data_IF_779397043592
#
_entry.id   IF_779397043592
#
_cell.length_a   1.000
_cell.length_b   1.000
_cell.length_c   1.000
_cell.angle_alpha   90.00
_cell.angle_beta   90.00
_cell.angle_gamma   90.00
#
_symmetry.space_group_name_H-M   'P 1'
#
loop_
_entity.id
_entity.type
_entity.pdbx_description
1 polymer ?
#
# COMPACT_ATOMS: atom_id res chain seq x y z
N UNK A 1 -0.04 0.93 -23.66
CA UNK A 1 -0.33 0.86 -22.20
C UNK A 1 -0.21 2.37 -21.36
N UNK A 2 -0.93 2.71 -20.94
CA UNK A 2 -1.08 3.86 -19.96
C UNK A 2 0.16 4.01 -19.15
N UNK A 3 0.49 5.24 -19.33
CA UNK A 3 1.38 5.41 -18.68
C UNK A 3 1.14 6.06 -17.04
N UNK A 4 1.73 5.39 -16.02
CA UNK A 4 1.31 6.47 -14.72
C UNK A 4 2.08 7.51 -14.51
N UNK A 5 0.87 8.98 -15.07
CA UNK A 5 1.71 10.00 -14.94
C UNK A 5 2.35 10.58 -13.44
N UNK A 6 2.17 9.99 -12.56
CA UNK A 6 2.91 10.30 -11.26
C UNK A 6 4.46 9.84 -11.43
N UNK A 7 4.59 8.53 -12.18
CA UNK A 7 5.63 8.05 -12.01
C UNK A 7 6.82 8.76 -13.19
N UNK A 8 6.21 9.31 -14.64
CA UNK A 8 6.59 10.01 -14.89
C UNK A 8 7.10 11.72 -14.77
N UNK A 9 5.60 12.14 -13.71
CA UNK A 9 6.16 13.41 -13.12
C UNK A 9 7.23 13.61 -11.97
N UNK A 10 7.51 12.47 -11.75
CA UNK A 10 8.64 12.46 -10.79
C UNK A 10 10.20 12.21 -11.43
N UNK A 11 10.02 11.31 -12.46
CA UNK A 11 11.34 11.36 -13.18
C UNK A 11 11.76 13.13 -13.84
N UNK A 12 10.59 13.71 -14.20
CA UNK A 12 10.68 15.01 -14.76
C UNK A 12 11.33 15.64 -13.58
N UNK A 13 10.86 15.62 -12.60
CA UNK A 13 11.00 16.51 -11.06
C UNK A 13 12.48 16.34 -10.98
N UNK A 14 13.33 15.21 -10.84
CA UNK A 14 14.28 14.25 -11.08
C UNK A 14 15.48 14.93 -11.80
N UNK A 15 15.00 14.77 -13.33
CA UNK A 15 16.34 15.39 -14.07
C UNK A 15 16.14 16.76 -14.22
N UNK A 16 14.84 17.23 -14.95
CA UNK A 16 14.95 18.58 -14.86
C UNK A 16 14.36 19.91 -14.31
N UNK A 17 14.45 19.58 -13.33
CA UNK A 17 14.07 19.98 -11.84
C UNK A 17 12.82 20.64 -12.06
N UNK A 18 11.96 20.70 -12.52
CA UNK A 18 10.67 21.32 -12.20
C UNK A 18 10.00 20.78 -10.99
N UNK A 19 9.13 21.50 -10.05
CA UNK A 19 8.28 21.54 -9.24
C UNK A 19 7.21 20.57 -9.27
N UNK A 20 7.23 19.58 -8.43
CA UNK A 20 6.32 18.13 -9.21
C UNK A 20 5.03 18.46 -9.40
N UNK A 21 4.22 19.50 -8.76
CA UNK A 21 3.01 20.26 -9.53
C UNK A 21 2.90 20.39 -11.02
N UNK A 22 3.92 20.81 -11.76
CA UNK A 22 4.09 21.69 -12.75
C UNK A 22 4.47 20.35 -13.80
N UNK A 23 5.46 19.42 -13.09
CA UNK A 23 5.38 17.88 -13.92
C UNK A 23 4.31 17.56 -14.04
N UNK A 24 3.34 17.37 -12.82
CA UNK A 24 2.56 16.91 -13.08
C UNK A 24 1.38 17.03 -14.47
N UNK A 25 1.46 18.56 -14.14
CA UNK A 25 0.49 19.17 -15.07
C UNK A 25 0.90 19.14 -16.82
N UNK A 26 2.29 19.42 -16.70
CA UNK A 26 2.63 19.00 -18.15
C UNK A 26 2.23 17.87 -18.59
N UNK A 27 3.10 16.59 -17.73
CA UNK A 27 2.31 14.80 -18.65
C UNK A 27 0.51 14.80 -18.64
N UNK A 28 0.24 15.45 -17.75
CA UNK A 28 -1.49 15.30 -17.85
C UNK A 28 -2.02 16.31 -19.03
N UNK A 29 -1.55 17.08 -19.35
CA UNK A 29 -1.50 18.34 -20.83
C UNK A 29 -1.05 17.61 -21.82
N UNK A 30 0.00 16.55 -22.09
CA UNK A 30 0.54 15.88 -22.60
C UNK A 30 -0.41 14.82 -23.20
N UNK A 31 -0.60 13.75 -22.10
CA UNK A 31 -1.85 13.19 -22.04
C UNK A 31 -2.68 13.25 -22.79
N UNK A 32 -3.77 14.63 -22.50
CA UNK A 32 -4.53 14.62 -22.93
C UNK A 32 -4.64 15.22 -24.57
N UNK A 33 -3.35 15.82 -24.75
CA UNK A 33 -3.25 16.30 -26.26
C UNK A 33 -3.39 15.04 -27.29
N UNK A 34 -2.44 14.19 -27.19
CA UNK A 34 -2.13 13.21 -28.46
C UNK A 34 -2.35 11.72 -27.69
N UNK A 35 -3.02 11.60 -26.77
CA UNK A 35 -3.54 10.26 -26.61
C UNK A 35 -1.87 9.21 -25.64
N UNK A 36 -0.89 9.90 -26.41
CA UNK A 36 0.39 9.28 -26.02
C UNK A 36 1.25 10.32 -25.34
N UNK A 37 1.92 9.90 -24.29
CA UNK A 37 3.29 11.02 -24.30
C UNK A 37 4.69 10.49 -24.20
N UNK A 38 4.41 11.85 -25.09
CA UNK A 38 5.79 11.82 -25.75
C UNK A 38 6.68 12.89 -25.92
N UNK A 39 8.33 12.99 -25.44
CA UNK A 39 9.18 14.01 -25.07
C UNK A 39 8.62 15.50 -25.60
N UNK A 40 8.59 15.11 -27.06
CA UNK A 40 8.30 16.68 -27.96
C UNK A 40 6.83 17.37 -27.09
N UNK A 41 5.94 16.17 -27.16
CA UNK A 41 4.81 16.91 -26.52
C UNK A 41 4.92 17.77 -24.78
N UNK A 42 5.71 17.30 -24.04
CA UNK A 42 6.33 17.34 -23.35
C UNK A 42 6.73 18.77 -22.69
N UNK A 43 7.98 18.58 -23.97
CA UNK A 43 8.97 20.23 -24.36
C UNK A 43 8.14 21.50 -24.76
N UNK A 44 6.70 20.63 -25.48
CA UNK A 44 6.18 21.89 -26.21
C UNK A 44 5.24 23.08 -24.71
N UNK A 45 4.86 21.70 -23.93
CA UNK A 45 4.34 22.17 -22.52
C UNK A 45 5.20 23.50 -21.57
N UNK A 46 6.63 22.41 -21.47
CA UNK A 46 7.30 23.19 -20.73
C UNK A 46 7.04 24.76 -20.52
N UNK A 47 7.36 25.41 -21.45
CA UNK A 47 7.49 27.09 -21.91
C UNK A 47 6.47 27.34 -21.03
N UNK A 48 5.17 26.58 -21.47
CA UNK A 48 3.95 27.58 -20.72
C UNK A 48 3.50 27.25 -19.33
N UNK A 49 3.91 26.35 -18.98
CA UNK A 49 3.44 25.66 -17.39
C UNK A 49 4.85 25.95 -16.41
N UNK A 50 6.13 26.36 -16.78
CA UNK A 50 7.08 26.64 -15.94
C UNK A 50 7.98 27.82 -16.44
N UNK A 51 7.69 28.38 -17.72
CA UNK A 51 8.10 29.65 -17.89
C UNK A 51 9.26 29.57 -18.68
N UNK A 52 9.77 28.00 -18.95
CA UNK A 52 11.06 27.87 -19.50
C UNK A 52 10.79 26.72 -20.10
N UNK A 53 12.21 26.67 -21.23
CA UNK A 53 12.12 25.13 -21.98
C UNK A 53 12.49 24.29 -20.98
N UNK A 54 11.93 22.98 -21.45
CA UNK A 54 12.55 21.58 -21.01
C UNK A 54 13.38 20.78 -21.97
N UNK A 55 14.64 20.22 -21.11
CA UNK A 55 15.56 19.57 -23.05
C UNK A 55 15.30 17.98 -22.74
N UNK A 56 13.88 17.62 -22.32
CA UNK A 56 13.47 15.87 -21.83
C UNK A 56 14.04 15.23 -23.46
N UNK A 57 14.31 14.27 -23.16
CA UNK A 57 14.67 13.09 -24.21
C UNK A 57 13.64 12.23 -24.13
N UNK A 58 13.89 11.92 -25.39
CA UNK A 58 12.97 10.36 -25.87
C UNK A 58 12.84 8.85 -24.60
N UNK A 59 14.48 9.30 -24.17
CA UNK A 59 14.79 8.00 -23.16
C UNK A 59 14.14 8.37 -21.94
N UNK A 60 14.23 9.67 -21.82
CA UNK A 60 13.69 9.97 -20.24
C UNK A 60 11.77 9.59 -20.45
N UNK A 61 11.26 9.96 -21.48
CA UNK A 61 9.97 9.87 -21.37
C UNK A 61 9.86 8.05 -21.42
N UNK A 62 10.83 7.42 -22.08
CA UNK A 62 10.70 6.01 -21.99
C UNK A 62 11.03 5.27 -21.01
N UNK A 63 11.60 5.42 -20.34
CA UNK A 63 12.17 5.04 -18.79
C UNK A 63 11.18 5.24 -18.22
N UNK A 64 10.87 6.40 -18.19
CA UNK A 64 9.20 6.79 -17.01
C UNK A 64 7.99 6.06 -17.53
N UNK A 65 8.01 5.04 -18.62
CA UNK A 65 6.68 4.24 -18.90
C UNK A 65 7.14 2.74 -18.12
N UNK A 66 8.63 2.68 -17.55
CA UNK A 66 8.78 1.33 -16.68
C UNK A 66 8.54 1.78 -15.13
N UNK A 67 7.31 1.04 -15.00
CA UNK A 67 6.87 1.36 -13.58
C UNK A 67 7.58 0.68 -12.43
N UNK A 68 8.91 -0.31 -12.75
CA UNK A 68 9.39 -1.19 -11.28
C UNK A 68 10.24 -0.06 -11.38
N UNK A 69 11.47 0.58 -11.93
CA UNK A 69 12.11 1.55 -10.81
C UNK A 69 11.33 2.33 -9.89
N UNK A 70 10.41 2.98 -10.72
CA UNK A 70 8.84 3.66 -9.67
C UNK A 70 8.46 2.42 -8.40
N UNK A 71 8.32 1.26 -8.69
CA UNK A 71 7.96 1.02 -7.56
C UNK A 71 8.71 0.34 -6.54
N UNK A 72 10.22 0.15 -7.37
CA UNK A 72 11.13 -0.47 -6.10
C UNK A 72 11.92 0.62 -5.01
N UNK A 73 12.12 1.87 -5.82
CA UNK A 73 12.49 3.00 -4.72
C UNK A 73 11.23 2.96 -3.25
N UNK A 74 9.90 2.85 -3.69
CA UNK A 74 8.90 2.56 -2.24
C UNK A 74 9.13 2.12 -1.25
N UNK A 75 10.34 1.83 -0.70
CA UNK A 75 11.01 1.00 0.80
C UNK A 75 10.46 1.49 1.73
N UNK A 76 9.78 2.11 1.83
CA UNK A 76 9.13 3.07 3.43
C UNK A 76 8.01 1.96 3.50
N UNK A 77 7.94 1.71 5.06
CA UNK A 77 6.42 1.08 5.37
C UNK A 77 5.65 1.40 4.93
N UNK A 78 4.52 0.40 4.43
CA UNK A 78 3.62 0.44 3.66
C UNK A 78 3.75 0.52 2.15
N UNK A 79 4.86 0.78 1.96
CA UNK A 79 5.24 0.91 0.20
C UNK A 79 5.00 -0.39 -0.83
N UNK A 80 4.65 -0.25 -1.70
CA UNK A 80 4.49 -1.51 -2.85
C UNK A 80 6.06 -2.37 -3.08
N UNK A 81 7.15 -1.86 -2.64
CA UNK A 81 8.57 -2.33 -2.96
C UNK A 81 8.95 -3.79 -2.35
N UNK A 82 9.30 -4.61 -2.50
CA UNK A 82 9.42 -6.31 -2.31
C UNK A 82 9.84 -6.48 -1.09
N UNK A 83 10.87 -5.22 -0.63
CA UNK A 83 11.20 -5.17 0.56
C UNK A 83 10.35 -4.72 1.47
N UNK A 84 9.62 -3.86 1.48
CA UNK A 84 8.59 -3.53 2.37
C UNK A 84 7.63 -4.37 1.96
N UNK A 85 6.67 -4.67 1.42
CA UNK A 85 5.91 -5.57 1.28
C UNK A 85 6.10 -7.32 2.22
N UNK A 86 7.41 -7.83 2.15
CA UNK A 86 8.20 -8.75 2.58
C UNK A 86 7.68 -7.97 4.29
N UNK A 87 8.41 -6.93 4.66
CA UNK A 87 8.42 -7.09 5.79
C UNK A 87 6.80 -7.03 6.38
N UNK A 88 6.33 -6.27 5.87
CA UNK A 88 4.64 -5.74 6.08
C UNK A 88 4.17 -7.43 6.40
N UNK A 89 4.28 -8.50 5.18
CA UNK A 89 3.65 -9.65 5.56
C UNK A 89 4.01 -10.65 6.75
N UNK A 90 5.68 -10.63 6.82
CA UNK A 90 6.65 -10.94 8.00
C UNK A 90 5.70 -10.51 9.22
N UNK A 91 5.45 -9.19 9.03
CA UNK A 91 4.75 -8.16 10.36
C UNK A 91 3.27 -9.54 10.79
N UNK A 92 2.61 -9.47 9.69
CA UNK A 92 1.22 -9.59 9.62
C UNK A 92 1.28 -11.46 9.92
N UNK A 93 2.11 -11.82 9.96
CA UNK A 93 2.47 -13.30 10.19
C UNK A 93 2.69 -13.84 11.68
N UNK A 94 3.52 -12.82 12.22
CA UNK A 94 3.69 -12.97 13.26
C UNK A 94 2.88 -12.20 14.87
N UNK A 95 1.61 -11.27 14.08
CA UNK A 95 0.33 -10.67 14.52
C UNK A 95 -0.98 -12.11 14.55
N UNK A 96 -0.78 -12.48 13.27
CA UNK A 96 -1.62 -14.00 13.66
C UNK A 96 -1.27 -14.96 13.92
N UNK A 97 0.03 -15.06 14.85
CA UNK A 97 0.10 -16.48 15.65
C UNK A 97 -0.04 -15.72 16.86
N UNK A 98 -0.36 -14.62 17.51
CA UNK A 98 -0.55 -13.81 18.61
C UNK A 98 -2.00 -14.13 18.86
N UNK A 99 -2.66 -13.40 17.76
CA UNK A 99 -4.23 -13.45 17.44
C UNK A 99 -4.52 -15.05 17.51
N UNK A 100 -4.37 -16.05 17.23
CA UNK A 100 -4.41 -17.56 17.14
C UNK A 100 -3.99 -17.43 18.79
N UNK A 101 -3.11 -17.53 19.34
CA UNK A 101 -2.61 -18.18 20.73
C UNK A 101 -3.56 -17.06 21.40
N UNK A 102 -4.04 -15.99 21.46
CA UNK A 102 -5.01 -15.24 22.39
C UNK A 102 -6.35 -16.21 22.06
N UNK A 103 -6.99 -16.35 21.09
CA UNK A 103 -8.31 -16.72 20.36
C UNK A 103 -8.17 -18.48 21.59
N UNK A 104 -6.97 -19.02 21.10
CA UNK A 104 -7.30 -20.25 21.85
C UNK A 104 -7.20 -20.41 23.50
N UNK A 105 -6.62 -19.42 23.99
CA UNK A 105 -6.55 -19.14 25.32
C UNK A 105 -7.94 -18.54 25.86
N UNK A 106 -8.63 -17.83 25.09
CA UNK A 106 -9.59 -17.43 25.72
C UNK A 106 -11.08 -18.14 25.00
N UNK A 107 -10.56 -18.93 24.53
CA UNK A 107 -12.06 -20.30 24.01
C UNK A 107 -11.46 -21.56 25.07
N UNK A 108 -10.46 -21.35 26.21
CA UNK A 108 -9.71 -22.37 26.92
C UNK A 108 -10.64 -22.03 28.25
N UNK A 109 -10.79 -20.68 28.26
CA UNK A 109 -11.05 -19.95 29.68
C UNK A 109 -12.87 -19.81 29.48
N UNK A 110 -13.30 -20.10 28.01
CA UNK A 110 -14.99 -20.04 28.77
C UNK A 110 -15.30 -21.59 28.82
N UNK A 111 -15.02 -22.21 28.07
CA UNK A 111 -15.06 -23.60 27.89
C UNK A 111 -14.74 -24.15 29.44
N UNK A 112 -13.70 -24.23 30.19
CA UNK A 112 -13.45 -24.26 32.01
C UNK A 112 -14.56 -23.68 32.59
N UNK A 113 -14.64 -22.37 32.76
CA UNK A 113 -16.03 -21.79 33.16
C UNK A 113 -17.51 -21.98 32.85
N UNK A 114 -17.64 -22.47 31.76
CA UNK A 114 -18.95 -23.56 31.62
C UNK A 114 -18.68 -25.12 32.10
N UNK A 115 -17.27 -25.94 31.70
CA UNK A 115 -17.76 -26.69 32.89
C UNK A 115 -18.03 -27.04 34.54
N UNK A 116 -17.10 -26.02 35.39
CA UNK A 116 -17.36 -25.03 36.52
C UNK A 116 -19.02 -24.75 36.86
N UNK A 117 -19.44 -23.96 36.16
CA UNK A 117 -20.76 -23.90 36.34
C UNK A 117 -21.83 -24.94 36.14
N UNK A 118 -21.22 -25.94 35.28
CA UNK A 118 -22.27 -27.42 35.08
C UNK A 118 -21.72 -28.20 36.35
N UNK A 119 -20.78 -28.29 36.80
CA UNK A 119 -20.60 -28.88 38.31
C UNK A 119 -20.88 -28.63 39.30
N UNK A 120 -21.06 -27.24 39.20
CA UNK A 120 -21.76 -26.79 40.31
C UNK A 120 -23.39 -26.92 40.54
N UNK A 121 -23.67 -26.92 39.02
CA UNK A 121 -25.89 -27.28 39.26
C UNK A 121 -26.06 -28.61 39.20
N UNK A 122 -25.00 -29.63 39.17
CA UNK A 122 -25.20 -30.77 38.96
C UNK A 122 -25.08 -31.22 40.96
N UNK A 123 -24.17 -30.47 41.65
CA UNK A 123 -23.69 -31.03 42.67
C UNK A 123 -24.50 -30.39 43.62
N UNK A 124 -25.99 -29.33 43.18
CA UNK A 124 -27.06 -28.70 44.00
C UNK A 124 -28.04 -29.49 43.23
N UNK A 125 -28.09 -30.12 42.43
CA UNK A 125 -29.37 -30.87 42.24
C UNK A 125 -28.90 -32.55 43.10
N UNK A 126 -28.14 -32.59 42.94
CA UNK A 126 -27.77 -34.05 43.97
C UNK A 126 -28.17 -33.62 45.61
N UNK A 127 -27.81 -32.57 46.21
CA UNK A 127 -27.79 -32.41 46.77
C UNK A 127 -29.89 -31.94 47.63
N UNK A 128 -29.80 -31.18 46.39
CA UNK A 128 -31.36 -31.71 46.69
C UNK A 128 -31.79 -32.60 46.79
N UNK A 129 -31.82 -33.56 46.12
CA UNK A 129 -32.58 -35.05 45.86
C UNK A 129 -31.83 -35.63 47.01
N UNK A 130 -31.38 -35.65 48.12
CA UNK A 130 -30.54 -36.20 49.29
C UNK A 130 -31.34 -35.40 50.32
N UNK A 131 -32.37 -34.36 50.42
CA UNK A 131 -32.73 -33.88 51.70
C UNK A 131 -34.40 -34.11 51.14
N UNK A 132 -34.91 -34.39 50.04
CA UNK A 132 -36.41 -34.29 50.00
C UNK A 132 -36.63 -36.08 49.99
#
# INVERSE_FOLDING_TARGET
MRVPTTALAEALGERERPPFGAARTIVLRAASHSGEVTAVVVNEFGPEVIGRDLAVSVSLVTDGRDVEPFIVRRTLPGGPAAVATSAAIHAARQRLAVDRSTRDTLAARVRAAGDQRRRRSDQMASRSAAYG
#
